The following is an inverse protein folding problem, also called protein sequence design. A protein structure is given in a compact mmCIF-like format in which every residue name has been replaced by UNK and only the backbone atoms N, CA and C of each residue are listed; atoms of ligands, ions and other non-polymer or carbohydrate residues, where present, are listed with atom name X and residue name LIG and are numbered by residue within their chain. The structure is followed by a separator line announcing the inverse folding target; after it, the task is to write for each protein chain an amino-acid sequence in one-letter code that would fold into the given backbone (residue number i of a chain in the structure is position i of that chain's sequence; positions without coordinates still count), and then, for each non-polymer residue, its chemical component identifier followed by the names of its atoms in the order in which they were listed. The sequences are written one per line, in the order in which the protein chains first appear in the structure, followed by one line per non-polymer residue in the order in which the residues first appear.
data_IF_026901912174
#
_entry.id   IF_026901912174
#
_cell.length_a   1.000
_cell.length_b   1.000
_cell.length_c   1.000
_cell.angle_alpha   90.00
_cell.angle_beta   90.00
_cell.angle_gamma   90.00
#
_symmetry.space_group_name_H-M   'P 1'
#
loop_
_entity.id
_entity.type
_entity.pdbx_description
1 polymer ?
#
# COMPACT_ATOMS: atom_id res chain seq x y z
N UNK A 1 1.38 -18.83 -3.77
CA UNK A 1 0.36 -17.61 -4.17
C UNK A 1 1.34 -17.31 -5.46
N UNK A 2 0.41 -17.50 -6.42
CA UNK A 2 0.75 -17.29 -8.03
C UNK A 2 0.25 -15.69 -8.21
N UNK A 3 1.49 -14.77 -8.47
CA UNK A 3 1.04 -13.10 -8.69
C UNK A 3 0.58 -13.43 -10.27
N UNK A 4 -0.59 -13.31 -10.59
CA UNK A 4 -1.10 -12.98 -12.14
C UNK A 4 -0.53 -11.46 -12.54
N UNK A 5 0.41 -12.41 -13.50
CA UNK A 5 1.17 -11.26 -14.67
C UNK A 5 -0.37 -10.44 -15.23
N UNK A 6 -0.49 -9.27 -15.36
CA UNK A 6 -1.56 -8.18 -15.98
C UNK A 6 -1.43 -8.34 -17.32
N UNK A 7 -1.72 -9.76 -18.31
CA UNK A 7 -2.02 -9.33 -20.12
C UNK A 7 -2.77 -10.22 -20.35
N UNK A 8 -3.76 -9.90 -20.07
CA UNK A 8 -5.26 -10.83 -20.89
C UNK A 8 -6.21 -9.65 -20.95
N UNK A 9 -6.39 -8.84 -22.22
CA UNK A 9 -7.59 -7.35 -22.87
C UNK A 9 -8.73 -8.58 -22.36
N UNK A 10 -10.21 -8.17 -22.11
CA UNK A 10 -11.06 -8.18 -22.16
C UNK A 10 -12.15 -7.49 -23.09
N UNK A 11 -12.31 -8.24 -23.88
CA UNK A 11 -13.34 -7.23 -25.20
C UNK A 11 -14.39 -6.73 -24.53
N UNK A 12 -14.57 -5.39 -25.41
CA UNK A 12 -15.50 -4.74 -25.30
C UNK A 12 -16.93 -4.79 -26.16
N UNK A 13 -17.95 -5.33 -25.26
CA UNK A 13 -19.37 -4.72 -25.99
C UNK A 13 -20.27 -3.53 -25.92
N UNK A 14 -20.49 -2.73 -27.02
CA UNK A 14 -21.21 -1.76 -27.13
C UNK A 14 -23.09 -2.63 -27.03
N UNK A 15 -24.05 -1.76 -26.69
CA UNK A 15 -25.31 -1.79 -27.38
C UNK A 15 -26.07 -0.53 -27.19
N UNK A 16 -26.63 -0.15 -28.11
CA UNK A 16 -27.13 1.04 -28.48
C UNK A 16 -28.45 1.49 -27.97
N UNK A 17 -28.82 2.62 -27.86
CA UNK A 17 -30.43 3.20 -27.99
C UNK A 17 -31.97 3.20 -27.24
N UNK A 18 -32.45 3.92 -27.61
CA UNK A 18 -32.66 5.43 -28.12
C UNK A 18 -33.53 6.47 -27.29
N UNK A 19 -33.59 8.10 -27.80
CA UNK A 19 -33.91 8.82 -26.78
C UNK A 19 -35.59 8.86 -27.76
N UNK A 20 -36.43 9.65 -26.39
CA UNK A 20 -37.48 10.37 -27.15
C UNK A 20 -37.45 11.58 -26.75
N UNK A 21 -37.90 12.57 -27.10
CA UNK A 21 -38.41 13.90 -26.48
C UNK A 21 -39.78 14.65 -26.30
N UNK A 22 -39.59 15.49 -25.94
CA UNK A 22 -40.60 16.90 -26.27
C UNK A 22 -41.99 16.91 -24.99
N UNK A 23 -42.04 18.16 -24.16
CA UNK A 23 -42.65 19.40 -24.72
C UNK A 23 -42.73 20.19 -22.83
N UNK A 24 -42.25 21.39 -23.12
CA UNK A 24 -42.71 22.60 -21.72
C UNK A 24 -44.22 22.70 -22.24
N UNK A 25 -44.84 23.46 -20.69
CA UNK A 25 -45.68 24.30 -20.79
C UNK A 25 -45.59 24.80 -19.68
N UNK A 26 -45.98 26.17 -18.95
CA UNK A 26 -46.17 26.44 -17.52
C UNK A 26 -47.39 27.38 -17.84
N UNK A 27 -47.40 28.21 -16.49
CA UNK A 27 -48.59 28.07 -15.62
C UNK A 27 -50.34 28.92 -15.56
N UNK A 28 -50.81 29.00 -14.57
CA UNK A 28 -51.41 29.95 -14.17
C UNK A 28 -50.95 29.53 -12.75
N UNK A 29 -50.82 30.78 -11.50
CA UNK A 29 -51.21 31.91 -10.68
C UNK A 29 -52.51 31.28 -9.70
N UNK A 30 -52.55 31.60 -8.63
CA UNK A 30 -52.96 32.83 -7.94
C UNK A 30 -52.79 32.37 -6.22
N UNK A 31 -52.32 33.36 -5.47
CA UNK A 31 -51.99 33.82 -4.06
C UNK A 31 -53.13 33.06 -2.79
N UNK A 32 -52.22 33.06 -2.25
CA UNK A 32 -52.60 33.34 -0.44
C UNK A 32 -51.39 33.19 0.35
N UNK A 33 -51.55 34.17 1.59
CA UNK A 33 -50.23 34.58 2.33
C UNK A 33 -50.90 34.07 3.58
N UNK A 34 -49.56 33.67 4.55
CA UNK A 34 -49.78 33.81 6.20
C UNK A 34 -48.76 32.91 6.72
N UNK A 35 -47.95 33.87 7.41
CA UNK A 35 -46.69 33.24 8.20
C UNK A 35 -47.08 32.26 9.39
N UNK A 36 -46.08 31.26 9.15
CA UNK A 36 -44.95 31.11 10.63
C UNK A 36 -44.14 30.61 10.33
N UNK A 37 -43.31 30.82 11.14
CA UNK A 37 -41.79 30.69 11.39
C UNK A 37 -41.46 29.03 12.36
N UNK A 38 -40.53 28.64 11.02
CA UNK A 38 -40.05 27.50 11.88
C UNK A 38 -38.26 27.71 11.62
N UNK A 39 -37.56 27.90 12.83
CA UNK A 39 -36.01 27.27 12.88
C UNK A 39 -35.84 26.42 13.05
N UNK A 40 -35.35 26.00 11.17
CA UNK A 40 -35.03 24.60 11.14
C UNK A 40 -33.33 24.40 11.56
N UNK A 41 -33.07 24.31 13.04
CA UNK A 41 -31.93 23.75 13.47
C UNK A 41 -31.27 23.19 12.50
N UNK A 42 -30.15 23.16 12.00
CA UNK A 42 -29.17 22.64 11.34
C UNK A 42 -28.29 21.59 12.15
N UNK A 43 -28.72 20.87 12.64
CA UNK A 43 -28.13 19.49 13.05
C UNK A 43 -27.16 18.80 12.17
N UNK A 44 -26.30 20.01 11.66
CA UNK A 44 -24.66 19.16 11.13
C UNK A 44 -24.44 18.35 11.69
N UNK A 45 -24.68 17.25 12.12
CA UNK A 45 -23.15 16.30 12.81
C UNK A 45 -22.26 16.25 11.67
N UNK A 46 -21.43 17.07 11.73
CA UNK A 46 -20.44 16.50 11.36
C UNK A 46 -19.52 16.01 12.10
N UNK A 47 -19.92 14.28 10.99
CA UNK A 47 -19.01 13.65 11.81
C UNK A 47 -17.67 13.84 10.64
N UNK A 48 -16.77 14.66 11.65
CA UNK A 48 -15.26 15.05 11.34
C UNK A 48 -14.53 13.28 11.50
N UNK A 49 -14.64 12.65 10.08
CA UNK A 49 -13.65 11.16 10.58
C UNK A 49 -12.33 12.07 10.56
N UNK A 50 -11.60 12.00 11.62
CA UNK A 50 -10.29 12.09 11.69
C UNK A 50 -9.70 11.13 11.03
N UNK A 51 -9.56 11.33 9.87
CA UNK A 51 -8.42 10.29 9.11
C UNK A 51 -6.89 10.36 9.38
N UNK A 52 -6.49 9.63 10.38
CA UNK A 52 -5.36 10.04 10.94
C UNK A 52 -4.30 10.06 9.91
N UNK A 53 -3.41 10.74 9.61
CA UNK A 53 -2.90 10.69 8.50
C UNK A 53 -1.69 9.69 8.78
N UNK A 54 -1.61 8.55 7.68
CA UNK A 54 -1.18 7.03 7.70
C UNK A 54 0.72 8.22 7.32
N UNK A 55 1.27 7.52 8.44
CA UNK A 55 2.72 8.42 7.99
C UNK A 55 3.28 7.49 7.83
N UNK A 56 4.15 7.44 6.50
CA UNK A 56 4.80 6.67 5.69
C UNK A 56 6.59 6.84 6.64
N UNK A 57 7.14 5.88 7.35
CA UNK A 57 8.36 5.36 7.37
C UNK A 57 9.40 5.86 6.47
N UNK A 58 9.24 4.98 5.29
CA UNK A 58 10.36 4.55 4.46
C UNK A 58 10.01 3.62 3.34
N UNK A 59 10.29 4.45 2.13
CA UNK A 59 10.39 3.58 0.87
C UNK A 59 11.29 3.04 0.40
N UNK A 60 11.23 2.10 -0.27
CA UNK A 60 12.48 1.10 -0.86
C UNK A 60 11.86 0.04 -2.35
N UNK A 61 12.91 1.17 -3.25
CA UNK A 61 12.44 0.78 -4.59
C UNK A 61 13.05 -0.36 -5.20
N UNK A 62 12.09 -1.44 -5.95
CA UNK A 62 12.64 -2.94 -6.33
C UNK A 62 13.24 -2.82 -7.39
N UNK A 63 14.58 -3.24 -7.52
CA UNK A 63 15.22 -3.08 -8.98
C UNK A 63 15.66 -4.47 -8.91
N UNK A 64 15.35 -5.49 -8.20
CA UNK A 64 15.34 -7.10 -8.54
C UNK A 64 14.66 -7.68 -7.67
N UNK A 65 13.94 -8.55 -8.13
CA UNK A 65 12.70 -9.09 -7.65
C UNK A 65 13.09 -10.70 -8.06
N UNK A 66 13.02 -11.66 -7.19
CA UNK A 66 13.12 -13.35 -7.62
C UNK A 66 11.65 -13.84 -6.53
N UNK A 67 10.72 -14.70 -7.48
CA UNK A 67 10.40 -15.75 -6.26
C UNK A 67 10.41 -17.39 -6.73
N UNK A 68 10.86 -17.76 -5.79
CA UNK A 68 11.14 -19.40 -5.92
C UNK A 68 12.66 -18.99 -7.37
N UNK A 69 13.05 -18.81 -7.17
CA UNK A 69 14.20 -18.36 -7.63
C UNK A 69 14.07 -17.96 -9.62
N UNK A 70 13.08 -17.74 -9.57
CA UNK A 70 12.45 -16.84 -11.18
C UNK A 70 12.60 -15.37 -10.71
N UNK A 71 13.45 -14.90 -11.80
CA UNK A 71 13.48 -13.98 -11.97
C UNK A 71 11.84 -12.82 -12.98
N UNK A 72 11.81 -12.07 -12.06
CA UNK A 72 10.35 -11.31 -12.15
C UNK A 72 10.99 -9.02 -11.92
N UNK A 73 12.25 -9.41 -12.07
CA UNK A 73 12.75 -8.07 -11.97
C UNK A 73 12.05 -7.02 -13.22
N UNK A 74 11.68 -7.45 -14.60
CA UNK A 74 11.39 -6.44 -15.22
C UNK A 74 10.19 -6.47 -14.64
N UNK A 75 9.01 -6.88 -14.67
CA UNK A 75 7.89 -6.88 -14.08
C UNK A 75 7.07 -6.06 -12.98
N UNK A 76 8.88 -5.94 -11.83
CA UNK A 76 8.28 -4.95 -10.94
C UNK A 76 8.88 -4.07 -11.07
N UNK A 77 9.88 -3.46 -12.17
CA UNK A 77 9.99 -2.53 -12.45
C UNK A 77 9.42 -1.83 -13.72
N UNK A 78 8.27 -2.31 -13.99
CA UNK A 78 7.23 -1.93 -15.32
C UNK A 78 6.65 -1.71 -14.70
N UNK A 79 6.24 -2.15 -13.33
CA UNK A 79 4.71 -1.83 -13.03
C UNK A 79 5.34 -0.53 -11.05
N UNK A 80 6.38 -0.47 -11.22
CA UNK A 80 6.78 1.09 -10.31
C UNK A 80 6.71 0.21 -8.59
N UNK A 81 7.59 -1.06 -8.52
CA UNK A 81 7.54 -1.76 -6.94
C UNK A 81 8.18 -1.75 -6.40
N UNK A 82 7.52 -1.34 -5.39
CA UNK A 82 8.04 -0.92 -3.98
C UNK A 82 7.63 -1.54 -2.58
N UNK A 83 8.46 -1.16 -1.92
CA UNK A 83 8.07 -1.86 0.14
C UNK A 83 8.48 -0.74 0.84
N UNK A 84 6.95 -0.39 1.48
CA UNK A 84 7.14 0.37 2.37
C UNK A 84 6.55 0.51 3.53
N UNK A 85 7.24 0.99 4.78
CA UNK A 85 6.68 0.92 5.83
C UNK A 85 5.96 2.06 6.61
N UNK A 86 5.46 1.89 7.24
CA UNK A 86 4.10 3.12 7.81
C UNK A 86 3.63 2.85 9.28
N UNK A 87 2.89 3.59 9.64
CA UNK A 87 2.33 3.71 10.87
C UNK A 87 1.04 3.67 10.16
N UNK A 88 -0.04 2.64 11.02
CA UNK A 88 -1.17 2.40 10.59
C UNK A 88 -1.95 3.40 11.30
N UNK A 89 -3.29 3.52 11.13
CA UNK A 89 -4.08 4.15 12.34
C UNK A 89 -4.43 4.09 13.20
N UNK A 90 -4.20 2.93 13.83
CA UNK A 90 -3.95 1.86 15.39
C UNK A 90 -3.07 2.14 16.11
N UNK A 91 -1.70 2.60 15.10
CA UNK A 91 -0.30 3.16 16.02
C UNK A 91 0.35 1.74 15.51
N UNK A 92 0.07 0.96 14.95
CA UNK A 92 1.15 0.02 14.69
C UNK A 92 1.87 0.10 13.56
N UNK A 93 3.50 -0.35 13.72
CA UNK A 93 4.00 -0.41 12.50
C UNK A 93 4.09 -1.69 11.31
N UNK A 94 3.69 -1.16 10.09
CA UNK A 94 3.14 -2.35 9.47
C UNK A 94 4.10 -1.92 7.62
N UNK A 95 3.35 -2.42 6.99
CA UNK A 95 4.50 -2.84 5.92
C UNK A 95 3.78 -3.06 4.50
N UNK A 96 3.88 -2.39 3.55
CA UNK A 96 3.08 -2.56 2.24
C UNK A 96 3.86 -2.97 1.07
N UNK A 97 4.07 -4.31 0.67
CA UNK A 97 4.54 -4.43 -0.60
C UNK A 97 3.65 -4.80 -2.25
N UNK A 98 3.85 -3.50 -3.12
CA UNK A 98 2.70 -3.35 -4.06
C UNK A 98 3.81 -3.27 -5.38
N UNK A 99 2.39 -3.32 -6.19
CA UNK A 99 3.03 -2.89 -7.71
C UNK A 99 2.15 -1.52 -8.66
N UNK A 100 2.44 -0.61 -8.36
CA UNK A 100 1.80 1.10 -8.20
C UNK A 100 0.96 1.03 -9.47
N UNK A 101 1.69 0.88 -10.75
CA UNK A 101 0.89 1.05 -11.98
C UNK A 101 -0.42 -0.41 -12.23
N UNK A 102 -0.05 -1.62 -11.98
CA UNK A 102 -1.12 -2.81 -11.19
C UNK A 102 -1.96 -2.36 -10.42
N UNK A 103 -2.31 -1.49 -9.61
CA UNK A 103 -2.52 -0.94 -8.56
C UNK A 103 -3.31 -2.44 -7.48
N UNK A 104 -1.97 -3.27 -7.59
CA UNK A 104 -2.19 -4.63 -6.62
C UNK A 104 -0.95 -4.15 -4.97
N UNK A 105 -1.69 -5.04 -4.28
CA UNK A 105 -0.75 -4.67 -3.17
C UNK A 105 -0.85 -5.66 -2.06
N UNK A 106 -0.30 -6.45 -1.53
CA UNK A 106 -0.42 -6.60 0.21
C UNK A 106 0.55 -5.71 1.15
N UNK A 107 -0.54 -6.11 2.33
CA UNK A 107 -0.37 -4.79 3.16
C UNK A 107 -0.72 -5.46 4.63
N UNK A 108 -0.28 -4.85 5.58
CA UNK A 108 -0.71 -5.19 7.11
C UNK A 108 0.41 -4.81 8.09
N UNK A 109 0.20 -5.42 9.29
CA UNK A 109 1.21 -5.13 10.47
C UNK A 109 2.15 -5.79 11.01
N UNK A 110 3.12 -5.39 11.24
CA UNK A 110 4.27 -6.12 11.79
C UNK A 110 4.03 -6.89 13.14
N UNK A 111 4.72 -8.24 13.51
CA UNK A 111 4.67 -8.83 14.90
C UNK A 111 5.92 -9.18 15.16
N UNK A 112 6.65 -9.10 16.47
CA UNK A 112 7.92 -9.87 16.93
C UNK A 112 8.62 -9.29 16.30
N UNK A 113 8.77 -7.54 15.89
CA UNK A 113 10.32 -7.29 15.26
C UNK A 113 11.36 -7.11 16.34
N UNK A 114 12.30 -7.67 16.11
CA UNK A 114 13.55 -7.80 16.28
C UNK A 114 15.13 -7.15 15.30
N UNK A 115 15.57 -6.51 16.00
CA UNK A 115 16.83 -5.83 15.25
C UNK A 115 18.27 -6.31 15.52
N UNK A 116 19.32 -6.78 14.14
CA UNK A 116 20.40 -7.35 14.47
C UNK A 116 20.96 -5.83 13.95
N UNK A 117 22.27 -4.77 14.70
CA UNK A 117 23.11 -4.40 14.10
C UNK A 117 24.21 -4.90 13.94
N UNK A 118 24.80 -4.74 12.63
CA UNK A 118 26.36 -4.74 12.06
C UNK A 118 27.04 -3.81 11.55
N UNK A 119 27.83 -3.26 12.91
CA UNK A 119 29.10 -2.04 12.54
C UNK A 119 29.65 -2.33 11.24
N UNK A 120 30.51 -1.02 10.48
CA UNK A 120 31.05 -1.13 9.50
C UNK A 120 32.43 -1.48 10.03
N UNK A 121 32.90 -2.37 9.49
CA UNK A 121 34.38 -3.01 9.04
C UNK A 121 35.04 -2.50 8.13
N UNK A 122 36.46 -2.81 7.70
CA UNK A 122 36.98 -3.03 6.50
C UNK A 122 36.52 -3.35 5.53
N UNK A 123 35.70 -5.07 5.45
CA UNK A 123 35.16 -5.52 4.37
C UNK A 123 33.83 -5.76 4.29
N UNK A 124 32.99 -4.76 5.40
CA UNK A 124 31.41 -5.08 5.54
C UNK A 124 30.85 -3.48 5.82
N UNK A 125 29.85 -3.31 4.98
CA UNK A 125 29.51 -1.45 4.86
C UNK A 125 28.72 -1.86 6.41
N UNK A 126 28.52 -0.97 7.37
CA UNK A 126 27.16 -1.08 8.03
C UNK A 126 25.74 -1.33 7.55
N UNK A 127 25.11 -2.31 8.74
CA UNK A 127 24.06 -2.90 8.02
C UNK A 127 22.90 -3.28 9.02
N UNK A 128 21.88 -3.08 9.38
CA UNK A 128 20.66 -3.78 10.04
C UNK A 128 19.50 -4.41 9.42
N UNK A 129 19.92 -5.97 10.28
CA UNK A 129 19.31 -6.28 9.95
C UNK A 129 17.39 -6.94 10.85
N UNK A 130 16.34 -6.68 10.29
CA UNK A 130 15.37 -6.39 10.98
C UNK A 130 14.69 -8.02 10.43
N UNK A 131 13.60 -8.89 11.77
CA UNK A 131 13.17 -9.66 11.07
C UNK A 131 12.34 -9.80 12.04
N UNK A 132 11.03 -10.39 11.71
CA UNK A 132 9.61 -10.22 11.83
C UNK A 132 8.67 -10.89 11.36
N UNK A 133 7.57 -11.15 11.95
CA UNK A 133 6.35 -11.57 11.36
C UNK A 133 5.37 -10.62 10.79
N UNK A 134 5.12 -10.74 9.37
CA UNK A 134 3.90 -10.12 8.79
C UNK A 134 2.70 -10.71 8.78
N UNK A 135 1.84 -9.80 9.23
CA UNK A 135 0.26 -10.36 8.93
C UNK A 135 -0.11 -9.66 7.94
N UNK A 136 -0.26 -10.33 6.66
CA UNK A 136 -0.86 -9.58 5.26
C UNK A 136 -2.13 -9.61 5.17
N UNK A 137 -2.61 -8.88 3.87
CA UNK A 137 -3.95 -9.05 3.33
C UNK A 137 -3.46 -8.24 1.81
N UNK A 138 -4.09 -9.32 0.64
CA UNK A 138 -3.84 -9.45 -0.67
C UNK A 138 -5.23 -8.10 -0.80
N UNK A 139 -5.19 -7.16 -2.03
CA UNK A 139 -5.90 -6.41 -3.01
C UNK A 139 -6.19 -7.76 -3.59
N UNK A 140 -5.93 -8.15 -4.89
CA UNK A 140 -6.10 -8.91 -5.58
C UNK A 140 -6.47 -10.24 -6.09
N UNK A 141 -6.47 -10.92 -4.84
CA UNK A 141 -6.64 -12.59 -4.17
C UNK A 141 -7.74 -12.84 -3.54
N UNK A 142 -7.94 -11.25 -2.52
CA UNK A 142 -8.72 -11.39 -1.27
C UNK A 142 -7.54 -12.40 0.20
N UNK A 143 -6.75 -13.13 -0.64
CA UNK A 143 -5.63 -14.31 0.47
C UNK A 143 -5.33 -12.93 1.93
N UNK A 144 -5.34 -13.38 2.93
CA UNK A 144 -4.51 -12.95 3.94
C UNK A 144 -4.01 -14.31 4.66
N UNK A 145 -2.53 -13.52 5.41
CA UNK A 145 -2.17 -14.44 5.78
C UNK A 145 -0.74 -13.88 6.93
N UNK A 146 0.20 -14.49 7.00
CA UNK A 146 1.30 -13.98 8.31
C UNK A 146 2.87 -14.75 7.66
N UNK A 147 3.80 -14.19 6.88
CA UNK A 147 5.24 -13.89 6.30
C UNK A 147 6.18 -13.99 7.54
N UNK A 148 7.37 -14.67 7.37
CA UNK A 148 8.40 -14.51 7.97
C UNK A 148 9.16 -13.38 7.02
N UNK A 149 9.69 -12.55 7.57
CA UNK A 149 10.64 -11.42 6.27
C UNK A 149 11.36 -10.81 7.47
N UNK A 150 12.64 -11.19 6.83
CA UNK A 150 13.92 -10.72 7.04
C UNK A 150 13.97 -9.47 5.87
N UNK A 151 14.58 -8.55 6.71
CA UNK A 151 14.17 -7.25 5.83
C UNK A 151 16.26 -6.32 6.27
N UNK A 152 16.88 -6.36 5.74
CA UNK A 152 18.00 -5.63 5.31
C UNK A 152 18.58 -4.12 4.92
N UNK A 153 18.68 -3.28 5.87
CA UNK A 153 19.17 -2.13 4.91
C UNK A 153 20.90 -1.74 5.52
N UNK A 154 21.69 -1.76 4.23
CA UNK A 154 22.98 -1.88 4.17
C UNK A 154 23.37 -0.54 3.86
N UNK A 155 24.21 0.11 4.39
CA UNK A 155 24.34 1.83 4.70
C UNK A 155 25.92 1.80 3.05
N UNK A 156 25.81 2.09 2.27
CA UNK A 156 26.91 2.74 1.57
C UNK A 156 26.76 3.91 1.24
N UNK A 157 28.32 4.49 1.04
CA UNK A 157 28.34 6.38 0.54
C UNK A 157 27.26 6.54 -0.34
N UNK A 158 27.16 5.70 -0.88
CA UNK A 158 25.93 6.22 -2.89
C UNK A 158 24.57 6.14 -1.87
N UNK A 159 24.62 5.77 -0.55
CA UNK A 159 22.98 5.86 -0.43
C UNK A 159 22.52 4.65 0.54
N UNK A 160 21.63 4.36 0.89
CA UNK A 160 20.99 3.20 1.47
C UNK A 160 20.32 2.29 0.21
N UNK A 161 20.93 0.75 0.70
CA UNK A 161 20.13 -0.70 -0.43
C UNK A 161 20.04 -1.82 0.84
N UNK A 162 18.19 -2.37 -0.10
CA UNK A 162 18.23 -3.10 1.08
C UNK A 162 17.98 -4.69 0.31
N UNK A 163 17.75 -5.35 1.47
CA UNK A 163 17.20 -6.73 0.94
C UNK A 163 16.14 -7.32 1.97
N UNK A 164 15.01 -7.94 1.10
CA UNK A 164 13.91 -7.82 1.95
C UNK A 164 13.70 -9.78 1.44
N UNK A 165 13.40 -10.77 2.19
CA UNK A 165 13.27 -11.74 1.88
C UNK A 165 12.08 -12.06 2.98
N UNK A 166 10.92 -12.43 1.65
CA UNK A 166 9.36 -12.45 2.47
C UNK A 166 9.37 -13.92 2.17
N UNK A 167 9.01 -15.05 3.25
CA UNK A 167 8.60 -16.58 3.27
C UNK A 167 7.13 -16.44 3.93
N UNK A 168 5.87 -16.57 3.09
CA UNK A 168 4.42 -16.84 3.67
C UNK A 168 4.49 -18.09 3.88
N UNK A 169 3.52 -18.87 3.91
CA UNK A 169 3.23 -20.00 4.91
C UNK A 169 2.77 -21.37 4.09
N UNK A 170 3.19 -20.73 2.59
CA UNK A 170 2.83 -21.80 1.49
C UNK A 170 4.92 -21.96 1.12
N UNK A 171 5.02 -21.56 1.86
CA UNK A 171 6.94 -21.75 1.52
C UNK A 171 7.94 -21.38 0.26
N UNK A 172 7.05 -20.28 -0.50
CA UNK A 172 7.29 -19.49 -1.37
C UNK A 172 8.50 -18.29 -1.10
N UNK A 173 9.50 -18.41 -1.81
CA UNK A 173 10.61 -17.44 -1.05
C UNK A 173 10.81 -16.31 -2.48
N UNK A 174 10.45 -14.69 -1.49
CA UNK A 174 10.06 -13.73 -2.76
C UNK A 174 11.56 -13.07 -2.00
N UNK A 175 12.24 -12.64 -2.89
CA UNK A 175 13.90 -12.02 -2.87
C UNK A 175 13.82 -10.42 -3.45
N UNK A 176 13.24 -9.73 -2.71
CA UNK A 176 13.75 -7.94 -3.22
C UNK A 176 14.90 -7.33 -3.13
N UNK A 177 15.57 -6.08 -4.01
CA UNK A 177 16.31 -5.73 -3.92
C UNK A 177 16.41 -4.49 -4.21
N UNK A 178 17.50 -3.45 -3.60
CA UNK A 178 17.14 -2.48 -4.30
C UNK A 178 17.50 -1.12 -3.28
N UNK A 179 17.03 0.23 -3.46
CA UNK A 179 17.51 1.50 -2.91
C UNK A 179 16.26 1.82 -1.99
N UNK A 180 16.71 2.42 -1.09
CA UNK A 180 15.85 3.26 -0.28
C UNK A 180 15.86 5.00 -0.90
N UNK A 181 14.41 5.37 -1.15
CA UNK A 181 13.99 6.47 -1.15
C UNK A 181 13.73 7.45 0.24
N UNK A 182 14.91 8.56 0.49
CA UNK A 182 14.18 9.54 1.67
C UNK A 182 15.20 8.68 2.95
N UNK A 183 14.92 9.24 4.26
CA UNK A 183 15.62 9.04 5.26
C UNK A 183 14.73 8.18 6.17
N UNK A 184 14.97 6.99 7.20
CA UNK A 184 13.98 6.19 7.88
C UNK A 184 14.61 5.60 8.81
N UNK A 185 14.05 5.66 9.97
CA UNK A 185 14.75 5.72 11.57
C UNK A 185 13.66 4.51 12.16
N UNK A 186 13.95 3.71 12.42
CA UNK A 186 13.27 2.82 12.94
C UNK A 186 13.56 2.72 14.82
N UNK A 187 14.34 3.89 15.47
CA UNK A 187 14.46 4.15 16.68
C UNK A 187 13.17 3.98 17.51
N UNK A 188 12.31 4.47 17.37
CA UNK A 188 10.59 4.63 18.14
C UNK A 188 10.20 2.96 18.13
N UNK A 189 10.43 2.39 17.05
CA UNK A 189 9.56 0.90 17.32
C UNK A 189 9.98 -0.10 18.17
N UNK A 190 11.36 -0.06 18.18
CA UNK A 190 12.21 -0.99 18.41
C UNK A 190 12.52 -0.81 20.32
N UNK A 191 12.11 -1.86 20.91
CA UNK A 191 12.50 -1.71 22.75
C UNK A 191 13.58 -2.82 22.55
#
# INVERSE_FOLDING_TARGET
MKIRVANTPLSRSEKDGPETSLKQNTPPNKKSSRKIGMVAVLLILSFTAVFGQQKTLGKFIITDAKINNVDLTESYLANEGYIAFYTSTDGNLSMVNTSKKANIQSYGRLLAVTQRVSKETKTQYESNVFSFKWRYKNTYDSKSGTASVRFQKVYKPQGTTFICAIIPENLDVMIFKGYMEGSLDFSDYIK
#
